data_IF_843047955444
#
_entry.id   IF_843047955444
#
_cell.length_a   1.000
_cell.length_b   1.000
_cell.length_c   1.000
_cell.angle_alpha   90.00
_cell.angle_beta   90.00
_cell.angle_gamma   90.00
#
_symmetry.space_group_name_H-M   'P 1'
#
loop_
_entity.id
_entity.type
_entity.pdbx_description
1 polymer ?
#
# COMPACT_ATOMS: atom_id res chain seq x y z
N UNK A 1 -2.39 25.02 9.67
CA UNK A 1 -1.54 23.40 10.10
C UNK A 1 -0.68 23.28 8.30
N UNK A 2 0.68 22.73 8.64
CA UNK A 2 1.51 22.46 7.60
C UNK A 2 1.57 21.23 7.36
N UNK A 3 2.04 20.47 6.30
CA UNK A 3 2.41 19.43 5.74
C UNK A 3 4.10 19.11 6.31
N UNK A 4 3.64 17.72 7.33
CA UNK A 4 4.96 17.60 7.82
C UNK A 4 6.51 17.19 6.50
N UNK A 5 7.50 17.33 6.73
CA UNK A 5 8.39 17.35 5.70
C UNK A 5 8.25 15.27 5.64
N UNK A 6 8.18 14.63 6.90
CA UNK A 6 8.30 13.31 7.27
C UNK A 6 7.57 12.66 6.66
N UNK A 7 5.95 13.42 6.03
CA UNK A 7 5.34 12.79 5.41
C UNK A 7 5.55 12.78 3.62
N UNK A 8 5.96 13.74 3.71
CA UNK A 8 6.00 13.59 2.25
C UNK A 8 7.97 12.71 1.72
N UNK A 9 8.23 12.74 2.83
CA UNK A 9 9.76 11.49 2.82
C UNK A 9 9.04 10.01 2.39
N UNK A 10 8.09 10.18 3.37
CA UNK A 10 7.11 8.35 3.51
C UNK A 10 6.33 8.57 1.96
N UNK A 11 5.73 9.42 1.49
CA UNK A 11 5.38 8.73 0.56
C UNK A 11 6.34 9.07 -0.77
N UNK A 12 7.11 9.28 -1.03
CA UNK A 12 8.26 9.34 -1.64
C UNK A 12 8.96 7.66 -1.61
N UNK A 13 9.18 7.34 -0.14
CA UNK A 13 9.66 5.99 -0.01
C UNK A 13 8.57 5.02 -0.53
N UNK A 14 7.32 5.26 0.36
CA UNK A 14 6.10 4.27 -0.54
C UNK A 14 6.03 4.31 -2.10
N UNK A 15 6.10 5.03 -2.86
CA UNK A 15 6.36 4.81 -4.19
C UNK A 15 7.42 3.87 -4.75
N UNK A 16 8.97 4.21 -4.14
CA UNK A 16 9.63 3.41 -4.48
C UNK A 16 9.74 1.27 -3.62
N UNK A 17 8.72 1.34 -2.66
CA UNK A 17 8.67 0.55 -2.50
C UNK A 17 7.46 -0.13 -3.14
N UNK A 18 6.74 0.56 -3.81
CA UNK A 18 5.39 -0.09 -3.96
C UNK A 18 5.79 -0.14 -6.08
N UNK A 19 6.88 -0.28 -6.47
CA UNK A 19 7.23 0.17 -7.62
C UNK A 19 8.51 -1.23 -7.92
N UNK A 20 9.45 -1.21 -6.61
CA UNK A 20 10.03 -2.55 -6.44
C UNK A 20 9.55 -3.51 -5.90
N UNK A 21 7.70 -3.93 -5.62
CA UNK A 21 7.46 -5.09 -5.64
C UNK A 21 6.42 -5.06 -7.04
N UNK A 22 5.96 -3.88 -7.59
CA UNK A 22 4.65 -3.90 -8.55
C UNK A 22 5.82 -4.54 -10.06
N UNK A 23 6.41 -4.32 -10.15
CA UNK A 23 7.62 -4.48 -11.90
C UNK A 23 7.57 -6.26 -11.28
N UNK A 24 8.22 -6.92 -10.67
CA UNK A 24 8.60 -8.40 -11.00
C UNK A 24 7.29 -8.70 -11.04
N UNK A 25 6.29 -8.37 -9.58
CA UNK A 25 5.08 -9.12 -9.89
C UNK A 25 3.98 -9.17 -10.92
N UNK A 26 4.44 -8.06 -11.93
CA UNK A 26 3.61 -7.67 -13.25
C UNK A 26 4.51 -8.80 -14.41
N UNK A 27 5.75 -8.58 -14.05
CA UNK A 27 6.42 -9.04 -15.36
C UNK A 27 6.42 -10.63 -15.08
N UNK A 28 7.10 -10.95 -14.27
CA UNK A 28 7.55 -12.21 -13.74
C UNK A 28 6.94 -12.98 -12.49
N UNK A 29 5.07 -13.52 -12.33
CA UNK A 29 4.72 -13.48 -11.11
C UNK A 29 5.10 -14.85 -10.71
N UNK A 30 5.10 -16.14 -12.18
CA UNK A 30 5.15 -17.32 -11.86
C UNK A 30 6.91 -17.39 -11.50
N UNK A 31 7.74 -16.88 -12.05
CA UNK A 31 9.08 -16.94 -11.69
C UNK A 31 9.45 -16.43 -10.32
N UNK A 32 8.79 -15.44 -9.58
CA UNK A 32 8.91 -14.65 -8.60
C UNK A 32 8.62 -15.85 -7.46
N UNK A 33 7.24 -16.28 -7.94
CA UNK A 33 6.34 -17.59 -6.50
C UNK A 33 7.02 -18.18 -6.48
N UNK A 34 7.98 -19.22 -7.44
CA UNK A 34 8.68 -20.86 -7.63
C UNK A 34 9.72 -19.90 -6.82
N UNK A 35 10.20 -18.94 -6.64
CA UNK A 35 11.44 -18.42 -5.50
C UNK A 35 11.68 -18.60 -4.76
N UNK A 36 10.37 -17.88 -4.40
CA UNK A 36 9.78 -17.80 -2.82
C UNK A 36 8.95 -18.59 -2.02
N UNK A 37 8.94 -20.07 -2.98
CA UNK A 37 7.55 -20.64 -2.55
C UNK A 37 6.48 -20.34 -1.89
N UNK A 38 5.72 -18.90 -2.70
CA UNK A 38 4.51 -18.37 -2.95
C UNK A 38 3.80 -19.27 -3.64
N UNK A 39 3.55 -21.28 -3.76
CA UNK A 39 3.02 -21.61 -4.83
C UNK A 39 1.73 -22.29 -4.44
N UNK A 40 0.35 -22.43 -4.84
CA UNK A 40 0.35 -22.15 -6.36
C UNK A 40 -0.12 -20.43 -6.37
N UNK A 41 0.43 -19.68 -6.81
CA UNK A 41 -0.06 -18.15 -7.43
C UNK A 41 -0.80 -18.30 -8.89
N UNK A 42 -1.95 -17.26 -8.33
CA UNK A 42 -2.47 -17.10 -9.48
C UNK A 42 -2.11 -15.58 -10.00
N UNK A 43 -1.42 -16.07 -11.43
CA UNK A 43 -0.65 -14.89 -12.15
C UNK A 43 -1.97 -13.70 -12.75
N UNK A 44 -3.32 -13.98 -12.88
CA UNK A 44 -3.97 -12.65 -13.71
C UNK A 44 -3.88 -12.16 -12.13
N UNK A 45 -4.24 -12.42 -10.96
CA UNK A 45 -4.47 -11.86 -9.79
C UNK A 45 -3.08 -11.56 -9.16
N UNK A 46 -1.58 -11.62 -9.08
CA UNK A 46 -0.78 -11.50 -9.27
C UNK A 46 -0.68 -10.17 -9.91
N UNK A 47 -0.95 -9.82 -11.35
CA UNK A 47 -1.00 -8.50 -12.42
C UNK A 47 -1.79 -7.56 -11.64
N UNK A 48 -2.80 -7.87 -11.54
CA UNK A 48 -4.02 -6.80 -11.01
C UNK A 48 -3.72 -6.24 -9.83
N UNK A 49 -2.81 -6.97 -8.68
CA UNK A 49 -2.75 -6.80 -7.38
C UNK A 49 -1.25 -5.67 -7.52
N UNK A 50 -0.29 -6.15 -8.67
CA UNK A 50 0.66 -5.03 -9.33
C UNK A 50 0.14 -3.61 -9.58
N UNK A 51 -0.75 -3.98 -10.47
CA UNK A 51 -1.33 -2.79 -11.45
C UNK A 51 -1.72 -2.15 -10.11
N UNK A 52 -2.21 -2.32 -8.67
CA UNK A 52 -3.19 -1.24 -7.97
C UNK A 52 -1.95 -0.52 -7.44
N UNK A 53 -0.61 -1.65 -7.15
CA UNK A 53 0.32 -1.13 -6.81
C UNK A 53 1.08 0.09 -7.86
N UNK A 54 1.22 -0.16 -8.66
CA UNK A 54 1.48 1.01 -9.61
C UNK A 54 0.80 2.55 -9.41
N UNK A 55 -0.22 2.21 -9.42
CA UNK A 55 -1.35 3.17 -8.70
C UNK A 55 -1.46 4.02 -7.59
N UNK A 56 -1.24 3.58 -6.72
CA UNK A 56 -1.16 3.93 -5.53
C UNK A 56 0.30 4.01 -5.66
N UNK A 57 1.32 4.08 -6.25
CA UNK A 57 2.44 4.22 -5.70
C UNK A 57 2.50 5.45 -6.18
N UNK A 58 2.15 5.72 -7.43
CA UNK A 58 2.97 6.76 -8.86
C UNK A 58 1.85 7.90 -8.26
N UNK A 59 0.52 7.81 -7.14
CA UNK A 59 -0.21 8.80 -6.99
C UNK A 59 0.33 9.57 -5.18
N UNK A 60 1.22 8.16 -4.64
CA UNK A 60 2.44 8.61 -3.68
C UNK A 60 3.19 9.81 -3.86
N UNK A 61 3.73 9.12 -4.85
CA UNK A 61 4.61 10.66 -5.38
C UNK A 61 4.28 11.67 -6.03
N UNK A 62 3.05 11.71 -6.65
CA UNK A 62 2.76 13.33 -6.93
C UNK A 62 2.42 13.82 -5.44
N UNK A 63 1.46 13.05 -4.75
CA UNK A 63 0.81 13.49 -3.64
C UNK A 63 2.17 13.95 -2.13
N UNK A 64 3.70 13.53 -2.65
CA UNK A 64 4.87 14.33 -1.78
C UNK A 64 5.05 15.83 -2.03
N UNK A 65 4.32 16.34 -3.08
CA UNK A 65 4.16 17.80 -3.38
C UNK A 65 2.66 18.70 -3.16
N UNK A 66 2.02 18.12 -2.52
CA UNK A 66 0.41 18.74 -1.96
C UNK A 66 0.64 20.01 -1.21
N UNK A 67 -0.24 20.48 -0.94
CA UNK A 67 -0.82 21.12 -0.25
C UNK A 67 -1.59 20.33 1.05
N UNK A 68 -1.76 21.27 1.84
CA UNK A 68 -2.91 20.60 2.72
C UNK A 68 -3.84 19.77 2.34
N UNK A 69 -5.01 20.53 2.06
CA UNK A 69 -6.36 20.29 1.24
C UNK A 69 -6.35 18.90 0.73
N UNK A 70 -5.38 18.95 -0.50
CA UNK A 70 -5.10 17.84 -1.70
C UNK A 70 -4.05 15.99 -0.65
N UNK A 71 -3.57 16.84 0.34
CA UNK A 71 -2.68 16.19 1.45
C UNK A 71 -4.11 15.27 2.20
N UNK A 72 -5.16 15.83 2.53
CA UNK A 72 -5.90 15.30 3.81
C UNK A 72 -6.85 14.60 2.66
N UNK A 73 -6.93 14.57 1.78
CA UNK A 73 -7.74 13.69 0.76
C UNK A 73 -6.53 11.99 0.06
N UNK A 74 -5.44 12.99 0.23
CA UNK A 74 -4.64 12.01 -0.38
C UNK A 74 -4.97 10.69 0.82
N UNK A 75 -4.38 11.11 2.20
CA UNK A 75 -4.60 10.23 3.32
C UNK A 75 -5.87 9.92 3.36
N UNK A 76 -7.02 10.36 3.52
CA UNK A 76 -8.06 9.54 3.57
C UNK A 76 -8.18 8.19 2.34
N UNK A 77 -7.52 8.47 1.03
CA UNK A 77 -7.89 7.27 0.25
C UNK A 77 -6.43 6.47 0.48
N UNK A 78 -5.55 6.72 1.35
CA UNK A 78 -4.20 5.73 1.62
C UNK A 78 -4.87 5.05 2.78
N UNK A 79 -5.35 5.89 3.56
CA UNK A 79 -6.19 4.83 4.77
C UNK A 79 -6.83 4.30 4.45
N UNK A 80 -8.24 4.01 3.66
CA UNK A 80 -9.04 3.32 3.17
C UNK A 80 -8.14 2.00 2.51
N UNK A 81 -7.34 2.40 1.74
CA UNK A 81 -6.90 1.46 0.66
C UNK A 81 -6.24 0.42 1.54
N UNK A 82 -5.09 0.71 2.57
CA UNK A 82 -4.19 0.10 3.42
C UNK A 82 -4.91 -0.75 4.73
N UNK A 83 -5.76 -0.29 4.98
CA UNK A 83 -7.01 -0.71 6.14
C UNK A 83 -7.94 -1.91 5.25
N UNK A 84 -8.24 -1.75 4.03
CA UNK A 84 -9.25 -2.48 2.97
C UNK A 84 -8.02 -4.14 2.73
N UNK A 85 -6.86 -3.74 2.66
CA UNK A 85 -5.95 -4.74 2.21
C UNK A 85 -5.43 -5.18 3.03
N UNK A 86 -4.94 -4.58 4.32
CA UNK A 86 -4.63 -5.23 5.66
C UNK A 86 -5.55 -6.13 6.12
N UNK A 87 -7.29 -5.93 6.14
CA UNK A 87 -7.94 -6.62 6.55
C UNK A 87 -8.30 -7.98 5.59
N UNK A 88 -8.05 -7.76 4.04
CA UNK A 88 -9.00 -8.80 2.73
C UNK A 88 -7.15 -9.47 3.42
N UNK A 89 -5.95 -9.16 3.23
CA UNK A 89 -4.56 -10.15 3.23
C UNK A 89 -5.04 -11.08 4.87
N UNK A 90 -5.33 -10.31 6.01
CA UNK A 90 -5.35 -11.42 7.11
C UNK A 90 -6.32 -12.17 7.57
N UNK A 91 -7.34 -12.19 6.32
CA UNK A 91 -8.76 -12.93 6.58
C UNK A 91 -8.67 -13.97 4.88
N UNK A 92 -7.63 -13.88 3.88
CA UNK A 92 -6.85 -14.87 3.11
C UNK A 92 -6.41 -15.32 3.63
N UNK A 93 -5.42 -14.99 4.53
CA UNK A 93 -4.23 -15.90 5.17
C UNK A 93 -4.68 -16.38 6.46
N UNK A 94 -6.13 -16.42 7.01
CA UNK A 94 -6.74 -17.73 7.70
C UNK A 94 -7.71 -18.41 6.57
N UNK A 95 -8.13 -18.39 5.75
CA UNK A 95 -9.23 -19.57 4.35
C UNK A 95 -7.71 -19.78 3.66
N UNK A 96 -6.82 -19.55 3.81
CA UNK A 96 -5.44 -20.34 2.90
C UNK A 96 -4.36 -20.40 3.88
N UNK A 97 -4.07 -21.16 3.99
CA UNK A 97 -2.78 -21.75 5.06
C UNK A 97 -1.67 -21.01 4.15
N UNK A 98 -0.76 -19.51 3.84
CA UNK A 98 0.14 -19.33 2.77
C UNK A 98 0.82 -18.13 4.10
N UNK A 99 1.77 -18.49 4.54
CA UNK A 99 2.80 -17.50 5.05
C UNK A 99 2.75 -15.90 4.59
N UNK A 100 2.91 -15.80 3.41
CA UNK A 100 2.97 -14.84 2.60
C UNK A 100 1.95 -13.90 2.77
N UNK A 101 0.41 -14.61 2.85
CA UNK A 101 -0.58 -13.48 3.16
C UNK A 101 -0.60 -12.88 4.85
N UNK A 102 0.09 -13.33 5.51
CA UNK A 102 0.86 -12.97 7.02
C UNK A 102 1.28 -11.81 6.46
N UNK A 103 2.74 -11.98 6.03
CA UNK A 103 3.82 -11.14 5.91
C UNK A 103 2.86 -10.00 4.87
N UNK A 104 2.42 -10.24 3.83
CA UNK A 104 2.51 -8.58 3.43
C UNK A 104 0.67 -7.99 4.02
N UNK A 105 0.08 -8.89 4.94
CA UNK A 105 -0.98 -8.40 5.71
C UNK A 105 0.21 -7.52 7.20
N UNK A 106 0.99 -7.44 7.23
CA UNK A 106 1.43 -7.24 8.76
C UNK A 106 2.12 -5.78 7.59
N UNK A 107 2.83 -5.99 6.42
CA UNK A 107 3.00 -4.25 5.95
C UNK A 107 2.31 -3.46 5.70
N UNK A 108 1.27 -3.82 5.28
CA UNK A 108 -0.39 -3.30 5.11
C UNK A 108 -0.67 -2.79 6.52
N UNK A 109 -0.67 -3.29 7.16
CA UNK A 109 -1.07 -3.14 8.83
C UNK A 109 -0.18 -1.66 9.47
N UNK A 110 1.35 -2.15 8.54
CA UNK A 110 1.89 -0.48 9.44
C UNK A 110 2.07 0.12 8.68
N UNK A 111 1.77 0.41 7.02
CA UNK A 111 1.34 1.71 6.22
C UNK A 111 0.05 1.97 6.43
N UNK A 112 -0.71 1.20 6.92
CA UNK A 112 -2.59 1.22 7.38
C UNK A 112 -2.27 2.60 9.16
N UNK A 113 -1.43 2.08 9.68
CA UNK A 113 -1.01 2.41 11.13
C UNK A 113 0.06 4.47 11.05
N UNK A 114 0.69 4.09 9.94
CA UNK A 114 1.65 5.03 9.69
C UNK A 114 0.50 6.26 9.16
N UNK A 115 -0.07 6.02 7.81
CA UNK A 115 -1.02 6.97 7.26
C UNK A 115 -2.22 7.47 8.08
N UNK A 116 -2.59 6.32 8.91
CA UNK A 116 -4.04 6.99 10.13
C UNK A 116 -3.26 8.06 11.02
N UNK A 117 -1.90 7.68 11.38
CA UNK A 117 -0.95 8.72 12.54
C UNK A 117 -1.32 9.92 11.76
N UNK A 118 -1.04 10.38 10.81
CA UNK A 118 -0.83 10.94 9.69
C UNK A 118 -2.00 11.96 9.58
N UNK A 119 -3.18 10.94 9.01
CA UNK A 119 -4.76 10.94 9.00
C UNK A 119 -4.98 12.22 10.25
N UNK A 120 -4.95 11.72 11.29
CA UNK A 120 -5.22 11.59 12.62
C UNK A 120 -4.46 13.36 12.80
N UNK A 121 -3.44 13.37 12.34
CA UNK A 121 -2.67 14.52 13.26
C UNK A 121 -2.72 15.58 12.03
N UNK A 122 -3.60 15.56 10.88
CA UNK A 122 -3.84 16.66 10.16
C UNK A 122 -5.39 16.64 10.00
N UNK A 123 -6.02 15.98 10.93
CA UNK A 123 -7.53 16.22 10.93
C UNK A 123 -8.32 15.99 9.36
N UNK A 124 -7.42 14.67 8.97
CA UNK A 124 -7.97 14.54 7.43
C UNK A 124 -9.81 13.72 7.40
N UNK A 125 -9.71 13.35 8.35
CA UNK A 125 -11.56 12.70 8.48
C UNK A 125 -12.52 13.57 8.94
N UNK A 126 -12.06 14.86 9.80
CA UNK A 126 -12.70 16.04 10.34
C UNK A 126 -13.59 16.97 8.93
N UNK A 127 -14.98 16.93 8.84
CA UNK A 127 -15.71 18.08 8.06
C UNK A 127 -15.14 19.19 8.66
N UNK A 128 -14.90 19.98 7.90
CA UNK A 128 -14.42 21.79 8.24
C UNK A 128 -15.79 22.16 7.81
#
# INVERSE_FOLDING_TARGET
MEVPQSLRKWLVFHFYVDYAFAIPFFFFPEYLSSLVGYEPLDPLAARMSAAALFGIGYSSLIAAKFDLEKMRLKLRWAVIWAGSATVGLFWGAFSVDHLWGWIFGIIFLLFFILWSTYAIKLKAFTRT
#
